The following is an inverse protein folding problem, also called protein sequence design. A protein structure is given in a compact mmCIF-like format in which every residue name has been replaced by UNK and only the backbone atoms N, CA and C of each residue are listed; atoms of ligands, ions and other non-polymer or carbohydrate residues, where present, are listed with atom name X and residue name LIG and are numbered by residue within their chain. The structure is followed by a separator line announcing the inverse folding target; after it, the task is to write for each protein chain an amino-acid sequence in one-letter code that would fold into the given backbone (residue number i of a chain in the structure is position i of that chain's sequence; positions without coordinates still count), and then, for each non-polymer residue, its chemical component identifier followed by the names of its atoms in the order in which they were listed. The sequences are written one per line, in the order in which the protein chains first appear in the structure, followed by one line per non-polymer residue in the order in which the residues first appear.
data_IF_890217914158
#
_entry.id   IF_890217914158
#
_cell.length_a   1.000
_cell.length_b   1.000
_cell.length_c   1.000
_cell.angle_alpha   90.00
_cell.angle_beta   90.00
_cell.angle_gamma   90.00
#
_symmetry.space_group_name_H-M   'P 1'
#
loop_
_entity.id
_entity.type
_entity.pdbx_description
1 polymer ?
#
# COMPACT_ATOMS: atom_id res chain seq x y z
N UNK A 1 22.86 -22.19 7.92
CA UNK A 1 20.98 -22.04 7.77
C UNK A 1 20.60 -22.27 6.48
N UNK A 2 19.46 -22.73 6.38
CA UNK A 2 18.47 -22.80 5.39
C UNK A 2 18.21 -21.61 4.79
N UNK A 3 18.16 -21.10 3.40
CA UNK A 3 17.39 -20.08 2.60
C UNK A 3 16.22 -19.66 2.86
N UNK A 4 15.30 -20.82 3.72
CA UNK A 4 14.04 -20.53 4.00
C UNK A 4 14.19 -19.90 5.27
N UNK A 5 14.55 -20.25 5.82
CA UNK A 5 14.06 -19.50 7.93
C UNK A 5 14.15 -17.97 8.36
N UNK A 6 13.85 -16.92 7.35
CA UNK A 6 13.24 -16.11 7.76
C UNK A 6 12.17 -15.61 8.24
N UNK A 7 11.87 -16.57 9.46
CA UNK A 7 10.69 -16.66 9.93
C UNK A 7 9.77 -15.28 10.02
N UNK A 8 10.02 -14.51 9.59
CA UNK A 8 9.80 -12.94 10.15
C UNK A 8 8.52 -11.59 8.90
N UNK A 9 8.11 -12.64 7.90
CA UNK A 9 7.77 -11.79 7.34
C UNK A 9 6.40 -12.89 6.61
N UNK A 10 5.75 -13.45 7.00
CA UNK A 10 4.93 -13.84 6.94
C UNK A 10 3.21 -12.60 6.53
N UNK A 11 3.76 -12.02 5.14
CA UNK A 11 2.79 -10.79 4.92
C UNK A 11 1.45 -11.82 4.63
N UNK A 12 0.14 -10.99 5.28
CA UNK A 12 -1.23 -12.02 5.35
C UNK A 12 -1.36 -11.35 3.91
N UNK A 13 -2.15 -12.82 3.12
CA UNK A 13 -2.39 -12.71 2.09
C UNK A 13 -3.67 -11.98 1.98
N UNK A 14 -4.19 -11.13 2.91
CA UNK A 14 -5.49 -10.46 2.71
C UNK A 14 -5.08 -8.75 2.53
N UNK A 15 -3.64 -8.43 3.55
CA UNK A 15 -3.58 -7.12 3.54
C UNK A 15 -2.61 -6.77 1.66
N UNK A 16 -2.29 -7.64 1.30
CA UNK A 16 -1.35 -7.78 0.13
C UNK A 16 -2.07 -8.06 -0.96
N UNK A 17 -3.98 -8.56 -1.44
CA UNK A 17 -4.86 -7.93 -1.71
C UNK A 17 -5.59 -6.84 -1.47
N UNK A 18 -5.33 -6.21 -0.76
CA UNK A 18 -5.56 -4.50 -0.69
C UNK A 18 -4.87 -3.84 -1.19
N UNK A 19 -3.68 -4.05 -0.66
CA UNK A 19 -2.77 -2.98 -1.73
C UNK A 19 -2.84 -3.13 -2.91
N UNK A 20 -2.62 -4.21 -3.63
CA UNK A 20 -2.99 -4.69 -5.26
C UNK A 20 -4.41 -4.24 -5.67
N UNK A 21 -5.55 -4.46 -4.55
CA UNK A 21 -6.35 -3.61 -4.84
C UNK A 21 -6.73 -1.84 -5.04
N UNK A 22 -5.94 -1.65 -4.07
CA UNK A 22 -5.59 0.26 -4.05
C UNK A 22 -4.85 0.52 -5.12
N UNK A 23 -3.96 0.13 -5.29
CA UNK A 23 -2.81 -0.06 -6.65
C UNK A 23 -3.44 0.03 -7.87
N UNK A 24 -4.46 -1.08 -7.98
CA UNK A 24 -5.41 -0.95 -9.77
C UNK A 24 -6.30 0.55 -9.70
N UNK A 25 -6.91 0.42 -8.74
CA UNK A 25 -7.97 1.20 -8.47
C UNK A 25 -7.37 2.68 -8.65
N UNK A 26 -6.43 2.94 -8.06
CA UNK A 26 -5.70 4.19 -8.22
C UNK A 26 -5.13 4.53 -9.61
N UNK A 27 -4.34 3.17 -10.22
CA UNK A 27 -3.70 3.22 -11.69
C UNK A 27 -5.08 3.79 -12.82
N UNK A 28 -6.15 2.62 -12.58
CA UNK A 28 -7.13 2.67 -13.67
C UNK A 28 -8.29 3.77 -13.29
N UNK A 29 -8.24 4.57 -12.05
CA UNK A 29 -9.59 5.70 -12.01
C UNK A 29 -10.55 4.53 -11.61
N UNK A 30 -10.45 3.69 -10.99
CA UNK A 30 -11.65 2.85 -11.07
C UNK A 30 -11.72 2.41 -9.25
N UNK A 31 -13.11 2.69 -8.93
CA UNK A 31 -13.28 2.32 -7.46
C UNK A 31 -13.40 0.81 -7.27
N UNK A 32 -12.36 0.89 -5.68
CA UNK A 32 -12.23 -1.18 -5.31
C UNK A 32 -13.54 -1.53 -5.03
N UNK A 33 -14.54 -0.97 -5.02
CA UNK A 33 -16.13 -1.38 -4.28
C UNK A 33 -16.85 -0.49 -5.07
N UNK A 34 -17.92 -1.10 -5.56
CA UNK A 34 -19.22 -0.78 -5.91
C UNK A 34 -20.29 0.73 -4.85
N UNK A 35 -20.18 1.50 -5.25
CA UNK A 35 -21.05 2.65 -4.44
C UNK A 35 -20.39 3.51 -4.00
N UNK A 36 -20.73 4.96 -3.87
CA UNK A 36 -19.95 6.28 -3.46
C UNK A 36 -19.44 5.41 -1.63
N UNK A 37 -18.55 7.11 -0.96
CA UNK A 37 -17.53 6.43 -0.17
C UNK A 37 -18.54 6.14 1.30
N UNK A 38 -19.76 6.57 1.12
CA UNK A 38 -20.50 5.61 2.38
C UNK A 38 -21.44 4.12 2.25
N UNK A 39 -21.34 3.51 0.98
CA UNK A 39 -21.73 2.55 0.96
C UNK A 39 -20.17 1.47 0.76
N UNK A 40 -18.62 2.05 0.39
CA UNK A 40 -17.90 1.23 0.72
C UNK A 40 -17.50 0.46 2.02
N UNK A 41 -16.84 -0.58 2.83
CA UNK A 41 -16.31 -1.20 3.77
C UNK A 41 -16.17 -0.10 4.91
N UNK A 42 -16.14 0.06 5.80
CA UNK A 42 -15.45 1.07 6.67
C UNK A 42 -14.08 0.59 7.41
N UNK A 43 -13.44 -0.39 7.33
CA UNK A 43 -12.76 -1.32 6.95
C UNK A 43 -11.67 -1.00 5.94
N UNK A 44 -11.83 -0.97 4.81
CA UNK A 44 -11.24 -0.75 3.73
C UNK A 44 -11.11 0.82 3.27
N UNK A 45 -11.77 1.66 3.66
CA UNK A 45 -12.23 3.17 3.78
C UNK A 45 -10.82 3.15 4.71
N UNK A 46 -10.16 3.01 5.84
CA UNK A 46 -9.04 2.91 6.82
C UNK A 46 -7.75 2.41 6.10
N UNK A 47 -7.94 1.05 5.54
CA UNK A 47 -6.80 0.31 4.95
C UNK A 47 -6.37 1.55 3.80
N UNK A 48 -6.72 2.16 3.07
CA UNK A 48 -6.44 2.89 2.14
C UNK A 48 -5.96 3.88 1.99
N UNK A 49 -6.50 4.46 3.28
CA UNK A 49 -5.74 5.67 4.15
C UNK A 49 -4.39 5.50 4.36
N UNK A 50 -4.28 4.43 4.92
CA UNK A 50 -2.97 3.84 5.73
C UNK A 50 -1.95 3.30 4.49
N UNK A 51 -2.49 2.64 3.14
CA UNK A 51 -1.50 2.35 2.36
C UNK A 51 -1.14 3.63 1.66
N UNK A 52 -2.39 5.05 1.21
CA UNK A 52 -1.80 5.95 0.76
C UNK A 52 -0.82 6.74 1.46
N UNK A 53 -0.40 6.88 2.85
CA UNK A 53 0.13 7.54 3.69
C UNK A 53 1.45 6.68 3.86
N UNK A 54 1.24 5.22 3.38
CA UNK A 54 2.50 4.67 4.11
C UNK A 54 3.96 4.95 2.30
N UNK A 55 2.59 4.83 1.27
CA UNK A 55 3.51 5.68 -0.04
C UNK A 55 3.87 6.94 -0.34
N UNK A 56 3.51 7.61 0.42
CA UNK A 56 3.43 8.94 0.41
C UNK A 56 4.73 8.97 1.15
N UNK A 57 5.07 8.63 2.02
CA UNK A 57 5.97 8.45 3.24
C UNK A 57 7.45 7.77 2.49
N UNK A 58 7.17 6.45 1.76
CA UNK A 58 8.21 5.88 1.45
C UNK A 58 8.33 6.79 -0.04
N UNK A 59 7.94 7.68 -0.79
CA UNK A 59 8.23 8.45 -1.96
C UNK A 59 8.85 9.80 -1.68
N UNK A 60 8.63 10.32 -0.29
CA UNK A 60 9.58 11.41 0.09
C UNK A 60 10.99 10.60 0.66
N UNK A 61 10.85 9.80 1.30
CA UNK A 61 12.32 8.89 1.84
C UNK A 61 13.02 9.07 0.44
N UNK A 62 12.60 8.07 -0.65
CA UNK A 62 13.13 8.19 -1.87
C UNK A 62 13.97 8.92 -2.24
N UNK A 63 13.66 10.20 -2.57
CA UNK A 63 13.36 11.26 -2.82
C UNK A 63 14.41 12.64 -2.26
N UNK A 64 14.22 12.01 -1.09
CA UNK A 64 15.11 12.88 0.25
C UNK A 64 16.54 11.80 0.16
N UNK A 65 16.55 10.61 0.02
CA UNK A 65 18.06 9.76 -0.29
C UNK A 65 18.45 9.99 -1.60
N UNK A 66 17.65 9.97 -2.50
CA UNK A 66 18.18 10.48 -3.81
C UNK A 66 18.87 12.02 -3.75
N UNK A 67 18.20 13.13 -3.19
CA UNK A 67 19.12 14.34 -2.99
C UNK A 67 20.09 14.54 -2.08
N UNK A 68 20.54 13.80 -1.45
CA UNK A 68 21.68 13.65 -0.45
C UNK A 68 23.03 13.11 -1.17
N UNK A 69 22.61 11.75 -2.15
CA UNK A 69 23.65 11.07 -3.03
C UNK A 69 24.16 12.33 -4.17
N UNK A 70 23.24 13.39 -4.75
CA UNK A 70 23.69 14.22 -5.68
C UNK A 70 24.55 15.11 -5.15
N UNK A 71 24.84 15.52 -3.64
CA UNK A 71 25.36 16.56 -2.78
C UNK A 71 26.05 16.43 -2.30
#
# INVERSE_FOLDING_TARGET
MPFFCCRNIVHDRKLQKDIERYIYSEQFGISPYPGSYGEQPAKWVDRAFIIKSALAKKQKDQIDATRKDNN
#
